data_IF_411659169685
#
_entry.id   IF_411659169685
#
_cell.length_a   1.000
_cell.length_b   1.000
_cell.length_c   1.000
_cell.angle_alpha   90.00
_cell.angle_beta   90.00
_cell.angle_gamma   90.00
#
_symmetry.space_group_name_H-M   'P 1'
#
loop_
_entity.id
_entity.type
_entity.pdbx_description
1 polymer ?
#
# COMPACT_ATOMS: atom_id res chain seq x y z
N UNK A 1 12.12 16.03 9.73
CA UNK A 1 11.52 16.88 8.39
C UNK A 1 10.50 15.13 7.57
N UNK A 2 9.72 15.28 9.20
CA UNK A 2 8.41 13.91 8.79
C UNK A 2 7.32 14.41 9.88
N UNK A 3 6.18 14.93 9.24
CA UNK A 3 5.13 15.30 10.28
C UNK A 3 3.92 15.47 8.93
N UNK A 4 3.05 15.20 9.77
CA UNK A 4 1.49 14.94 9.44
C UNK A 4 1.22 14.00 8.67
N UNK A 5 1.75 12.31 8.94
CA UNK A 5 1.46 11.76 8.24
C UNK A 5 0.03 10.76 8.65
N UNK A 6 -0.55 10.96 9.72
CA UNK A 6 -2.08 10.48 9.88
C UNK A 6 -3.11 10.42 9.11
N UNK A 7 -3.44 11.25 8.41
CA UNK A 7 -4.41 11.14 7.18
C UNK A 7 -3.98 10.46 5.84
N UNK A 8 -2.62 10.99 5.87
CA UNK A 8 -1.71 10.38 4.48
C UNK A 8 -1.26 8.96 4.45
N UNK A 9 -1.08 8.95 5.92
CA UNK A 9 -0.76 6.98 6.56
C UNK A 9 -2.24 6.31 6.34
N UNK A 10 -3.46 6.93 6.77
CA UNK A 10 -4.84 6.15 6.23
C UNK A 10 -5.20 6.45 4.88
N UNK A 11 -5.09 7.35 4.20
CA UNK A 11 -5.16 6.42 3.17
C UNK A 11 -4.32 6.01 2.21
N UNK A 12 -2.63 6.20 2.48
CA UNK A 12 -1.86 4.90 2.24
C UNK A 12 -1.98 3.20 2.90
N UNK A 13 -2.53 3.56 4.32
CA UNK A 13 -2.66 2.30 4.47
C UNK A 13 -3.97 1.60 4.16
N UNK A 14 -5.02 2.20 3.23
CA UNK A 14 -5.93 1.64 2.73
C UNK A 14 -5.41 0.82 1.55
N UNK A 15 -3.95 1.05 1.11
CA UNK A 15 -3.21 0.89 -0.16
C UNK A 15 -2.35 -0.26 0.31
N UNK A 16 -1.58 -0.26 1.55
CA UNK A 16 -0.36 -1.03 1.71
C UNK A 16 -0.84 -2.08 2.84
N UNK A 17 -1.87 -2.16 3.74
CA UNK A 17 -2.40 -3.19 5.09
C UNK A 17 -3.42 -3.83 4.79
N UNK A 18 -3.05 -4.86 4.86
CA UNK A 18 -4.42 -6.16 5.27
C UNK A 18 -4.51 -6.59 6.92
N UNK A 19 -5.80 -6.57 6.96
CA UNK A 19 -6.57 -7.86 7.28
C UNK A 19 -8.07 -7.99 7.66
N UNK A 20 -8.60 -8.95 7.91
CA UNK A 20 -10.01 -9.39 8.72
C UNK A 20 -11.37 -8.47 7.93
N UNK A 21 -12.16 -8.24 9.27
CA UNK A 21 -13.64 -8.63 9.33
C UNK A 21 -14.59 -8.27 10.33
N UNK A 22 -15.19 -7.37 9.99
CA UNK A 22 -16.93 -7.52 10.59
C UNK A 22 -17.19 -7.29 8.79
N UNK A 23 -18.87 -7.20 9.17
CA UNK A 23 -19.83 -7.09 8.09
C UNK A 23 -20.39 -5.33 7.80
N UNK A 24 -20.08 -4.53 6.82
CA UNK A 24 -20.14 -3.08 6.66
C UNK A 24 -21.53 -3.05 6.54
N UNK A 25 -22.14 -2.24 7.14
CA UNK A 25 -24.09 -2.19 6.81
C UNK A 25 -23.81 -2.13 5.75
N UNK A 26 -23.58 -1.55 4.74
CA UNK A 26 -24.37 -1.48 3.17
C UNK A 26 -23.09 -2.37 2.43
N UNK A 27 -22.70 -3.52 2.57
CA UNK A 27 -21.91 -4.86 1.23
C UNK A 27 -22.97 -5.19 0.76
N UNK A 28 -22.65 -5.27 -0.86
CA UNK A 28 -23.68 -6.40 -1.26
C UNK A 28 -23.63 -8.05 -0.34
N UNK A 29 -24.64 -8.66 0.04
CA UNK A 29 -24.65 -10.01 0.63
C UNK A 29 -23.46 -11.04 -0.01
N UNK A 30 -22.80 -12.10 0.88
CA UNK A 30 -21.65 -12.78 0.29
C UNK A 30 -20.41 -12.61 0.57
N UNK A 31 -19.71 -13.56 0.16
CA UNK A 31 -17.92 -13.17 0.66
C UNK A 31 -17.48 -12.86 -0.81
N UNK A 32 -16.31 -12.31 -0.28
CA UNK A 32 -15.16 -11.21 -1.35
C UNK A 32 -15.37 -12.24 -2.80
N UNK A 33 -14.84 -13.62 -2.56
CA UNK A 33 -15.04 -14.11 -3.82
C UNK A 33 -16.38 -13.87 -4.55
N UNK A 34 -17.67 -14.43 -3.98
CA UNK A 34 -18.66 -13.97 -4.63
C UNK A 34 -19.29 -12.72 -4.95
N UNK A 35 -18.65 -11.44 -4.46
CA UNK A 35 -19.01 -10.56 -4.63
C UNK A 35 -18.05 -10.00 -5.85
N UNK A 36 -16.82 -10.68 -6.16
CA UNK A 36 -15.94 -10.16 -7.29
C UNK A 36 -16.67 -10.76 -8.49
N UNK A 37 -16.75 -12.05 -8.54
CA UNK A 37 -17.59 -13.07 -9.53
C UNK A 37 -19.09 -13.17 -9.69
N UNK A 38 -19.52 -12.16 -9.07
CA UNK A 38 -20.61 -11.08 -9.72
C UNK A 38 -20.43 -9.92 -10.40
N UNK A 39 -19.09 -9.08 -9.89
CA UNK A 39 -18.86 -7.61 -10.77
C UNK A 39 -18.03 -8.10 -11.75
N UNK A 40 -17.40 -9.40 -12.52
CA UNK A 40 -16.81 -9.92 -13.32
C UNK A 40 -17.74 -9.77 -14.46
N UNK A 41 -19.41 -10.83 -14.24
CA UNK A 41 -20.16 -11.00 -15.17
C UNK A 41 -21.11 -9.63 -15.69
N UNK A 42 -20.70 -8.10 -14.90
CA UNK A 42 -21.49 -7.46 -15.03
C UNK A 42 -21.05 -6.63 -16.67
N UNK A 43 -22.27 -6.30 -17.92
CA UNK A 43 -21.81 -5.86 -19.05
C UNK A 43 -21.04 -4.82 -18.93
N UNK A 44 -20.27 -4.17 -19.93
CA UNK A 44 -19.59 -3.82 -20.14
C UNK A 44 -20.62 -1.80 -20.30
N UNK A 45 -20.33 -1.15 -19.85
CA UNK A 45 -20.68 0.45 -19.82
C UNK A 45 -20.81 0.49 -21.44
N UNK A 46 -22.00 1.82 -21.85
CA UNK A 46 -22.23 1.93 -22.75
C UNK A 46 -21.28 3.48 -23.14
N UNK A 47 -21.12 3.98 -22.40
CA UNK A 47 -20.20 5.19 -22.06
C UNK A 47 -18.64 5.34 -23.02
N UNK A 48 -18.61 6.14 -23.58
CA UNK A 48 -16.95 6.12 -24.48
C UNK A 48 -16.14 6.51 -23.67
N UNK A 49 -14.75 6.05 -23.90
CA UNK A 49 -14.16 6.42 -22.81
C UNK A 49 -13.66 8.09 -22.34
N UNK A 50 -13.85 9.04 -23.12
CA UNK A 50 -14.14 10.64 -22.80
C UNK A 50 -14.97 10.87 -21.96
N UNK A 51 -16.24 9.85 -21.77
CA UNK A 51 -18.05 10.09 -20.80
C UNK A 51 -17.37 9.45 -19.60
N UNK A 52 -16.45 8.96 -19.42
CA UNK A 52 -16.07 7.61 -18.41
C UNK A 52 -15.04 8.73 -17.89
N UNK A 53 -14.58 9.41 -18.24
CA UNK A 53 -13.15 10.50 -17.77
C UNK A 53 -13.96 11.60 -16.98
N UNK A 54 -15.16 12.18 -17.75
CA UNK A 54 -15.98 13.88 -16.92
C UNK A 54 -16.89 12.48 -15.98
N UNK A 55 -17.40 11.35 -16.03
CA UNK A 55 -18.11 10.44 -15.09
C UNK A 55 -16.74 10.42 -13.47
N UNK A 56 -15.37 10.04 -13.66
CA UNK A 56 -14.45 9.98 -12.67
C UNK A 56 -14.45 11.11 -12.20
N UNK A 57 -13.72 12.20 -13.13
CA UNK A 57 -13.95 13.29 -12.56
C UNK A 57 -14.30 13.87 -11.35
N UNK A 58 -15.92 14.12 -12.11
CA UNK A 58 -16.78 14.22 -11.11
C UNK A 58 -17.18 13.70 -9.53
N UNK A 59 -16.99 12.72 -9.89
CA UNK A 59 -16.84 12.02 -8.44
C UNK A 59 -15.83 11.90 -7.51
N UNK A 60 -14.49 11.82 -8.31
CA UNK A 60 -13.49 12.45 -7.15
C UNK A 60 -13.30 13.77 -6.58
N UNK A 61 -14.24 14.84 -7.52
CA UNK A 61 -14.22 16.03 -6.71
C UNK A 61 -15.47 16.01 -6.08
N UNK A 62 -16.11 15.08 -5.73
CA UNK A 62 -17.04 15.03 -4.76
C UNK A 62 -16.55 14.70 -3.56
N UNK A 63 -15.74 13.40 -3.82
CA UNK A 63 -14.91 12.45 -2.90
C UNK A 63 -13.97 14.09 -2.08
N UNK A 64 -13.33 14.54 -2.56
CA UNK A 64 -12.10 15.57 -2.63
C UNK A 64 -13.10 16.88 -1.67
N UNK A 65 -13.93 17.41 -1.79
CA UNK A 65 -15.01 18.31 -1.50
C UNK A 65 -15.23 17.83 -0.13
N UNK A 66 -15.60 16.27 0.34
CA UNK A 66 -15.67 15.61 1.16
C UNK A 66 -14.93 15.68 2.10
N UNK A 67 -13.31 15.57 1.47
CA UNK A 67 -12.35 15.21 2.56
C UNK A 67 -11.69 16.63 3.03
N UNK A 68 -12.31 17.73 2.22
CA UNK A 68 -11.40 18.69 2.36
C UNK A 68 -11.64 19.58 3.56
N UNK A 69 -12.74 19.42 4.23
CA UNK A 69 -13.36 19.74 5.53
C UNK A 69 -12.54 18.96 6.86
N UNK A 70 -11.79 18.35 6.45
CA UNK A 70 -10.62 17.48 7.57
C UNK A 70 -9.74 18.37 7.75
N UNK A 71 -9.45 19.44 6.94
CA UNK A 71 -8.35 20.95 7.12
C UNK A 71 -9.09 21.08 8.49
N UNK A 72 -10.23 21.55 8.85
CA UNK A 72 -10.98 22.45 9.76
C UNK A 72 -11.03 21.03 10.85
N UNK A 73 -10.71 20.25 10.86
CA UNK A 73 -10.68 19.54 12.35
C UNK A 73 -10.40 19.60 13.63
N UNK A 74 -10.87 20.34 14.40
CA UNK A 74 -10.09 20.39 15.65
C UNK A 74 -9.77 18.73 16.38
N UNK A 75 -9.96 17.86 16.24
CA UNK A 75 -9.34 16.43 16.77
C UNK A 75 -8.43 16.89 15.71
N UNK A 76 -8.22 16.82 14.60
CA UNK A 76 -6.66 16.54 13.70
C UNK A 76 -5.62 17.38 14.30
N UNK A 77 -6.41 18.94 14.41
CA UNK A 77 -5.07 19.74 14.91
C UNK A 77 -4.47 19.18 16.31
N UNK A 78 -5.26 18.87 17.57
CA UNK A 78 -5.04 18.54 18.71
C UNK A 78 -3.81 17.61 18.31
N UNK A 79 -4.31 16.05 17.81
CA UNK A 79 -3.79 15.29 17.91
C UNK A 79 -2.37 15.43 16.89
N UNK A 80 -1.83 15.89 15.97
CA UNK A 80 -0.80 16.57 15.45
C UNK A 80 -0.19 17.55 16.58
N UNK A 81 -0.90 18.63 17.24
CA UNK A 81 -0.36 18.83 18.10
C UNK A 81 0.08 18.17 19.40
N UNK A 82 -0.43 17.14 19.91
CA UNK A 82 0.18 16.54 20.89
C UNK A 82 1.40 15.88 20.04
N UNK A 83 1.71 15.50 18.90
CA UNK A 83 3.16 15.05 18.37
C UNK A 83 3.93 15.64 18.61
N UNK A 84 3.65 17.20 18.43
CA UNK A 84 4.42 17.78 17.75
C UNK A 84 5.14 17.96 19.42
N UNK A 85 4.15 18.10 20.24
CA UNK A 85 4.91 18.04 22.05
C UNK A 85 5.76 17.24 22.37
N UNK A 86 5.29 15.75 22.07
CA UNK A 86 6.07 14.88 22.56
C UNK A 86 7.71 14.50 21.27
N UNK A 87 7.36 15.43 20.07
CA UNK A 87 8.81 15.73 19.31
C UNK A 87 9.91 16.49 19.85
N UNK A 88 8.98 17.92 21.09
CA UNK A 88 9.82 18.86 21.89
C UNK A 88 10.63 18.41 23.05
N UNK A 89 9.27 17.25 23.54
CA UNK A 89 10.16 16.35 25.08
C UNK A 89 9.16 15.16 24.91
N UNK A 90 10.21 14.42 24.24
CA UNK A 90 9.18 12.87 24.41
C UNK A 90 8.91 12.48 26.03
N UNK A 91 7.38 11.91 26.10
CA UNK A 91 7.27 11.05 27.12
C UNK A 91 7.65 9.71 27.42
N UNK A 92 8.34 9.35 28.45
CA UNK A 92 9.08 7.90 28.54
C UNK A 92 7.94 7.34 29.04
N UNK A 93 7.14 6.53 28.41
CA UNK A 93 6.24 5.43 28.52
C UNK A 93 6.30 3.93 29.05
N UNK A 94 8.01 3.79 28.69
CA UNK A 94 9.01 2.40 28.60
C UNK A 94 10.49 2.32 29.25
N UNK A 95 10.42 4.00 30.22
CA UNK A 95 11.83 3.96 31.26
C UNK A 95 13.06 3.71 29.95
N UNK A 96 13.12 4.30 28.82
CA UNK A 96 13.86 5.06 28.21
C UNK A 96 13.97 4.37 26.81
N UNK A 97 13.21 3.66 26.23
CA UNK A 97 13.27 2.79 25.46
C UNK A 97 12.93 2.46 24.09
N UNK A 98 12.05 3.70 23.85
CA UNK A 98 11.49 4.16 22.70
C UNK A 98 10.97 5.43 22.54
N UNK A 99 10.96 6.22 21.09
CA UNK A 99 10.91 7.54 21.51
C UNK A 99 9.61 8.04 21.35
N UNK A 100 8.77 7.30 21.33
CA UNK A 100 6.81 6.82 22.27
C UNK A 100 6.44 8.55 20.72
N UNK A 101 5.87 7.53 20.01
CA UNK A 101 4.67 8.06 18.94
C UNK A 101 3.40 7.51 19.65
N UNK A 102 2.23 8.81 18.85
CA UNK A 102 0.80 9.01 18.87
C UNK A 102 0.79 7.31 19.15
N UNK A 103 1.12 6.41 18.50
CA UNK A 103 1.01 4.92 17.81
C UNK A 103 0.91 4.13 18.47
N UNK A 104 2.05 4.41 20.09
CA UNK A 104 2.51 3.76 21.34
C UNK A 104 1.30 3.93 21.87
N UNK A 105 0.63 4.97 21.93
CA UNK A 105 -0.09 5.31 23.26
C UNK A 105 -1.86 4.80 23.25
N UNK A 106 -1.66 4.19 22.13
CA UNK A 106 -2.56 3.64 21.23
C UNK A 106 -2.27 2.31 20.95
N UNK A 107 -1.12 1.63 21.24
CA UNK A 107 -0.90 0.08 20.70
C UNK A 107 0.05 -0.77 23.05
N UNK A 108 0.02 0.32 23.25
CA UNK A 108 0.38 -0.18 24.69
C UNK A 108 -0.54 -1.08 25.90
N UNK A 109 -0.34 -1.89 26.82
CA UNK A 109 -0.96 -2.09 27.78
C UNK A 109 -0.10 -2.43 29.26
N UNK A 110 -0.89 -1.90 30.19
CA UNK A 110 -0.09 -1.64 31.46
C UNK A 110 0.41 -0.61 32.16
N UNK A 111 0.92 0.20 31.14
CA UNK A 111 1.56 1.41 31.40
C UNK A 111 0.18 2.54 31.51
N UNK A 112 0.72 2.87 32.52
CA UNK A 112 -0.37 4.73 33.40
C UNK A 112 0.35 5.33 33.83
N UNK A 113 0.13 6.67 33.76
CA UNK A 113 0.26 7.82 33.97
C UNK A 113 -0.38 8.76 33.54
N UNK A 114 -0.40 10.05 33.76
CA UNK A 114 -0.94 11.32 33.91
C UNK A 114 0.34 12.25 33.17
N UNK A 115 0.48 12.57 32.00
CA UNK A 115 1.43 13.80 31.60
C UNK A 115 0.81 15.06 31.21
N UNK A 116 1.19 16.16 32.01
CA UNK A 116 0.30 17.40 31.79
C UNK A 116 1.79 18.17 31.08
N UNK A 117 1.13 18.90 29.97
CA UNK A 117 2.16 19.52 29.51
C UNK A 117 2.84 21.14 30.27
N UNK A 118 3.32 21.30 30.25
CA UNK A 118 3.93 22.36 30.81
C UNK A 118 4.85 23.51 30.12
N UNK A 119 4.13 24.72 29.37
CA UNK A 119 4.35 25.43 28.41
C UNK A 119 5.34 26.58 28.56
N UNK A 120 5.79 26.36 29.79
CA UNK A 120 6.82 27.36 30.54
C UNK A 120 8.30 26.50 30.58
N UNK A 121 8.29 25.58 30.86
CA UNK A 121 9.86 24.71 30.73
C UNK A 121 10.13 23.59 29.31
N UNK A 122 8.82 23.49 28.75
CA UNK A 122 8.61 22.83 27.52
C UNK A 122 8.54 21.47 27.85
N UNK A 123 8.24 20.68 29.23
CA UNK A 123 8.55 19.00 29.64
C UNK A 123 7.11 18.53 30.42
N UNK A 124 7.04 17.52 29.95
CA UNK A 124 6.00 16.92 30.61
C UNK A 124 6.26 16.61 31.87
N UNK A 125 5.13 16.99 32.58
CA UNK A 125 4.88 16.74 34.42
C UNK A 125 4.14 15.48 34.75
N UNK A 126 4.78 14.32 34.75
CA UNK A 126 4.33 12.80 34.84
C UNK A 126 3.39 13.02 36.82
N UNK A 127 2.43 12.53 36.62
CA UNK A 127 1.52 11.97 38.00
C UNK A 127 1.19 10.61 37.96
N UNK A 128 1.25 9.68 38.61
CA UNK A 128 0.56 8.36 39.24
C UNK A 128 -0.54 8.34 38.29
N UNK A 129 -0.98 7.62 37.99
CA UNK A 129 -2.50 6.40 37.56
C UNK A 129 -2.28 5.38 37.60
N UNK A 130 -3.34 4.70 37.41
CA UNK A 130 -3.00 2.86 38.08
C UNK A 130 -4.44 2.60 37.08
N UNK A 131 -5.31 3.44 36.68
CA UNK A 131 -6.05 2.82 35.55
C UNK A 131 -6.69 3.61 33.99
N UNK A 132 -5.92 4.67 33.38
CA UNK A 132 -5.49 4.67 31.99
C UNK A 132 -4.01 6.05 32.01
N UNK A 133 -3.90 6.40 30.89
CA UNK A 133 -2.57 6.53 30.13
C UNK A 133 -3.08 7.93 29.42
N UNK A 134 -3.00 8.88 30.47
CA UNK A 134 -3.30 10.55 29.89
C UNK A 134 -2.67 11.32 29.52
N UNK A 135 -2.57 12.01 28.31
CA UNK A 135 -1.90 13.35 28.10
C UNK A 135 -2.52 14.33 28.13
N UNK A 136 -2.37 15.50 28.76
CA UNK A 136 -2.99 16.82 29.29
C UNK A 136 -2.59 17.72 28.39
N UNK A 137 -2.84 18.47 27.56
CA UNK A 137 -2.09 19.29 26.63
C UNK A 137 -2.93 20.77 25.57
N UNK A 138 -2.68 21.35 24.98
CA UNK A 138 -2.80 22.50 24.63
C UNK A 138 -3.42 21.97 23.05
N UNK A 139 -5.06 22.58 22.59
CA UNK A 139 -5.11 21.62 21.27
C UNK A 139 -4.89 22.22 20.04
N UNK A 140 -4.26 23.22 20.50
CA UNK A 140 -3.38 24.12 19.03
C UNK A 140 -1.94 24.55 19.22
N UNK A 141 -0.73 24.40 18.37
CA UNK A 141 0.29 24.83 18.94
C UNK A 141 0.29 27.10 19.22
N UNK A 142 -0.46 27.51 18.60
CA UNK A 142 -1.07 28.59 19.15
C UNK A 142 -1.70 28.99 20.40
N UNK A 143 -1.96 27.65 21.43
CA UNK A 143 -2.46 28.23 22.36
C UNK A 143 -1.32 27.87 23.91
N UNK A 144 -1.77 28.22 24.77
CA UNK A 144 -0.72 27.99 25.72
C UNK A 144 -1.73 26.89 26.92
N UNK A 145 -2.84 27.39 27.11
CA UNK A 145 -3.60 26.60 27.85
C UNK A 145 -3.63 24.96 27.90
N UNK A 146 -3.95 24.09 28.21
CA UNK A 146 -4.06 22.82 28.47
C UNK A 146 -5.84 22.30 28.28
N UNK A 147 -6.28 22.60 27.11
CA UNK A 147 -7.85 22.36 26.94
C UNK A 147 -8.46 21.00 26.24
N UNK A 148 -7.16 20.10 25.71
CA UNK A 148 -7.39 19.39 25.23
C UNK A 148 -6.56 17.85 26.10
N UNK A 149 -7.28 16.87 26.07
CA UNK A 149 -6.70 15.34 26.78
C UNK A 149 -6.85 14.22 26.00
N UNK A 150 -6.11 13.37 26.05
CA UNK A 150 -5.81 12.16 25.60
C UNK A 150 -6.01 11.41 26.27
N UNK A 151 -6.98 10.16 26.87
CA UNK A 151 -6.72 9.32 27.60
C UNK A 151 -7.22 8.47 27.30
N UNK A 152 -6.36 7.15 27.46
CA UNK A 152 -6.37 5.84 26.80
C UNK A 152 -6.20 4.73 28.15
N UNK A 153 -6.77 3.30 27.66
CA UNK A 153 -7.15 2.50 28.49
C UNK A 153 -7.03 1.77 27.92
N UNK A 154 -6.49 -0.17 28.18
CA UNK A 154 -5.95 -1.30 27.41
C UNK A 154 -6.47 -2.36 28.35
N UNK A 155 -6.66 -3.64 28.04
CA UNK A 155 -6.74 -4.70 28.38
C UNK A 155 -5.69 -5.58 28.15
N UNK A 156 -4.95 -6.01 28.90
CA UNK A 156 -3.55 -6.85 28.60
C UNK A 156 -3.86 -8.27 28.06
N UNK A 157 -3.24 -8.88 26.91
CA UNK A 157 -3.14 -10.23 27.40
C UNK A 157 -2.34 -10.91 28.01
N UNK A 158 -1.76 -11.79 27.99
CA UNK A 158 -1.00 -12.93 28.54
C UNK A 158 0.27 -12.87 27.66
N UNK A 159 0.61 -12.42 26.64
CA UNK A 159 1.56 -12.39 25.44
C UNK A 159 2.42 -11.15 26.05
N UNK A 160 3.80 -11.46 25.99
CA UNK A 160 4.64 -10.70 26.24
C UNK A 160 5.83 -10.44 24.94
N UNK A 161 6.03 -9.05 24.66
CA UNK A 161 7.15 -9.00 24.06
C UNK A 161 8.55 -8.75 24.70
N UNK A 162 9.52 -9.09 24.53
CA UNK A 162 10.48 -8.90 25.01
C UNK A 162 11.37 -7.39 24.24
N UNK A 163 11.72 -6.28 25.34
CA UNK A 163 12.57 -5.39 24.96
C UNK A 163 13.81 -5.54 25.55
N UNK A 164 14.96 -5.37 24.78
CA UNK A 164 16.09 -5.63 25.22
C UNK A 164 16.83 -4.02 25.53
N UNK A 165 17.18 -4.28 27.02
CA UNK A 165 16.96 -3.33 27.85
C UNK A 165 18.22 -2.87 27.71
N UNK A 166 19.42 -3.85 28.15
CA UNK A 166 21.11 -3.92 28.36
C UNK A 166 21.89 -4.90 27.83
N UNK A 167 22.92 -4.92 27.49
CA UNK A 167 23.77 -6.30 27.29
C UNK A 167 25.04 -5.93 28.48
N UNK A 168 24.95 -7.18 29.16
CA UNK A 168 25.99 -7.38 30.49
C UNK A 168 27.43 -7.95 29.55
N UNK A 169 28.27 -7.17 28.86
CA UNK A 169 29.29 -7.69 28.26
C UNK A 169 30.81 -8.68 28.72
N UNK A 170 30.55 -9.09 29.98
CA UNK A 170 31.20 -10.03 31.48
C UNK A 170 30.11 -11.37 31.18
N UNK A 171 28.95 -10.87 31.06
CA UNK A 171 28.23 -12.43 31.24
C UNK A 171 27.72 -13.30 29.69
N UNK A 172 28.38 -12.09 28.71
CA UNK A 172 27.64 -12.31 27.58
C UNK A 172 25.91 -12.07 27.27
N UNK A 173 25.40 -11.66 28.05
CA UNK A 173 24.04 -11.85 28.72
C UNK A 173 23.03 -10.66 27.94
N UNK A 174 22.10 -10.53 27.51
CA UNK A 174 21.36 -9.84 26.96
C UNK A 174 20.11 -9.69 28.33
N UNK A 175 19.50 -8.54 28.95
CA UNK A 175 18.89 -8.07 29.99
C UNK A 175 17.46 -7.72 28.75
N UNK A 176 16.37 -7.85 29.27
CA UNK A 176 15.33 -7.76 28.47
C UNK A 176 14.19 -7.34 29.25
N UNK A 177 13.30 -6.09 28.91
CA UNK A 177 12.17 -6.00 29.85
C UNK A 177 11.03 -7.10 29.00
N UNK A 178 9.99 -7.02 29.84
CA UNK A 178 8.98 -7.84 29.28
C UNK A 178 7.43 -6.51 29.25
N UNK A 179 6.93 -6.46 28.33
CA UNK A 179 5.57 -5.47 27.69
C UNK A 179 4.69 -6.33 27.32
N UNK A 180 3.46 -6.24 27.88
CA UNK A 180 2.22 -7.25 27.59
C UNK A 180 2.03 -6.76 26.61
N UNK A 181 1.38 -7.36 25.31
CA UNK A 181 0.57 -6.99 24.49
C UNK A 181 -0.90 -6.79 24.55
N UNK A 182 -1.78 -5.44 23.94
CA UNK A 182 -3.09 -5.34 24.59
C UNK A 182 -3.48 -6.11 23.81
N UNK A 183 -5.10 -6.71 24.21
CA UNK A 183 -5.72 -7.52 23.71
C UNK A 183 -6.90 -6.30 23.35
N UNK A 184 -7.42 -5.12 23.53
CA UNK A 184 -7.83 -4.00 23.21
C UNK A 184 -7.11 -2.54 24.40
N UNK A 185 -7.51 -1.37 23.92
CA UNK A 185 -6.99 0.03 23.77
C UNK A 185 -8.00 0.76 23.43
N UNK A 186 -8.84 1.60 24.04
CA UNK A 186 -9.84 2.42 24.05
C UNK A 186 -9.51 3.94 24.39
N UNK A 187 -9.59 4.60 23.47
CA UNK A 187 -8.55 6.44 23.66
C UNK A 187 -10.06 7.09 23.41
N UNK A 188 -9.75 8.41 24.24
CA UNK A 188 -10.67 9.67 24.07
C UNK A 188 -10.00 10.89 24.58
N UNK A 189 -10.04 11.47 23.52
CA UNK A 189 -9.43 12.67 22.82
C UNK A 189 -10.86 13.83 23.50
N UNK A 190 -10.61 14.24 24.54
CA UNK A 190 -11.64 15.69 24.95
C UNK A 190 -10.72 16.99 24.36
N UNK A 191 -11.50 17.86 23.83
CA UNK A 191 -10.96 19.24 23.85
C UNK A 191 -12.31 20.15 24.40
N UNK A 192 -11.86 21.17 25.22
CA UNK A 192 -12.31 21.95 26.28
C UNK A 192 -13.60 20.84 26.98
N UNK A 193 -13.45 19.71 27.60
CA UNK A 193 -14.26 19.21 28.18
C UNK A 193 -15.29 18.15 27.21
N UNK A 194 -15.34 18.44 25.85
CA UNK A 194 -15.60 18.15 24.97
C UNK A 194 -15.59 16.35 24.26
N UNK A 195 -15.66 15.57 23.85
CA UNK A 195 -15.38 14.44 23.56
C UNK A 195 -15.13 14.98 22.01
N UNK A 196 -13.69 14.99 21.23
CA UNK A 196 -13.50 15.48 19.89
C UNK A 196 -13.06 14.26 19.26
N UNK A 197 -12.25 13.23 19.89
CA UNK A 197 -12.22 11.98 19.04
C UNK A 197 -12.64 10.94 20.19
N UNK A 198 -12.46 9.23 19.33
CA UNK A 198 -12.49 8.19 20.43
C UNK A 198 -11.65 7.37 19.12
N UNK A 199 -10.94 6.30 19.70
CA UNK A 199 -9.86 5.26 19.07
C UNK A 199 -10.42 3.64 19.83
N UNK A 200 -10.54 3.07 18.77
CA UNK A 200 -10.26 1.85 19.95
C UNK A 200 -9.67 0.21 18.37
N UNK A 201 -8.55 0.50 19.73
CA UNK A 201 -7.73 -0.69 19.24
C UNK A 201 -8.57 -1.98 19.43
N UNK A 202 -8.72 -3.43 19.04
CA UNK A 202 -8.55 -4.54 19.54
C UNK A 202 -7.56 -5.11 18.71
N UNK A 203 -6.78 -6.44 19.77
CA UNK A 203 -6.41 -7.84 19.29
C UNK A 203 -6.48 -9.36 19.67
N UNK A 204 -6.88 -10.13 18.87
CA UNK A 204 -6.76 -11.69 19.46
C UNK A 204 -5.41 -12.41 18.75
N UNK A 205 -5.28 -13.37 20.00
CA UNK A 205 -4.08 -14.08 19.73
C UNK A 205 -3.75 -15.81 20.48
N UNK A 206 -3.31 -16.52 19.57
CA UNK A 206 -3.36 -17.92 20.21
C UNK A 206 -1.97 -18.31 20.33
N UNK A 207 -2.15 -19.05 21.47
CA UNK A 207 -0.66 -19.50 21.97
C UNK A 207 0.09 -18.54 22.47
N UNK A 208 1.24 -18.50 21.97
CA UNK A 208 2.39 -17.61 22.26
C UNK A 208 2.88 -16.44 21.03
N UNK A 209 2.42 -16.59 20.26
CA UNK A 209 2.52 -15.98 19.24
C UNK A 209 2.34 -14.50 19.26
N UNK A 210 3.52 -13.64 18.90
CA UNK A 210 3.42 -12.09 19.26
C UNK A 210 2.36 -11.19 17.76
N UNK A 211 2.62 -11.93 17.09
CA UNK A 211 1.78 -11.15 15.81
C UNK A 211 0.31 -11.75 15.93
N UNK A 212 -0.85 -10.90 15.88
CA UNK A 212 -2.29 -11.45 16.36
C UNK A 212 -3.11 -12.20 15.02
N UNK A 213 -3.92 -13.43 15.72
CA UNK A 213 -4.69 -13.54 14.73
C UNK A 213 -5.74 -12.70 14.36
N UNK A 214 -6.18 -11.71 14.90
CA UNK A 214 -7.34 -11.04 14.72
C UNK A 214 -6.64 -9.77 14.89
N UNK A 215 -7.08 -8.49 14.33
CA UNK A 215 -6.61 -7.26 15.04
C UNK A 215 -8.15 -5.90 14.45
N UNK A 216 -8.15 -5.11 15.13
CA UNK A 216 -8.44 -3.87 14.71
C UNK A 216 -8.22 -2.67 15.19
N UNK A 217 -8.56 -1.51 14.30
CA UNK A 217 -8.46 -0.07 15.23
C UNK A 217 -9.47 0.27 13.96
N UNK A 218 -9.92 1.63 14.74
CA UNK A 218 -11.44 2.45 14.75
C UNK A 218 -11.14 3.82 15.15
N UNK A 219 -11.28 5.08 14.36
CA UNK A 219 -11.14 6.33 15.12
C UNK A 219 -12.73 6.84 14.44
N UNK A 220 -12.89 7.21 15.46
CA UNK A 220 -14.34 8.73 14.84
C UNK A 220 -13.79 9.89 15.35
N UNK A 221 -14.15 10.88 14.79
CA UNK A 221 -14.28 12.27 14.94
C UNK A 221 -15.59 12.68 15.07
N UNK A 222 -15.24 13.79 15.81
CA UNK A 222 -16.76 14.55 16.16
C UNK A 222 -17.65 15.02 14.91
N UNK A 223 -16.80 15.67 13.93
CA UNK A 223 -16.59 16.44 12.98
C UNK A 223 -17.50 15.72 11.78
N UNK A 224 -17.42 14.45 11.91
CA UNK A 224 -17.99 13.10 11.37
C UNK A 224 -17.35 12.30 10.21
N UNK A 225 -16.45 12.35 10.47
CA UNK A 225 -15.16 11.16 9.89
C UNK A 225 -14.80 10.11 10.33
N UNK A 226 -14.85 8.59 9.78
CA UNK A 226 -14.62 7.51 10.61
C UNK A 226 -13.61 6.99 9.73
N UNK A 227 -12.49 6.33 10.59
CA UNK A 227 -11.84 5.49 9.40
C UNK A 227 -11.22 4.38 10.62
N UNK A 228 -11.65 2.72 9.44
CA UNK A 228 -11.97 1.78 10.38
C UNK A 228 -10.80 0.55 9.72
N UNK A 229 -10.45 -0.17 9.90
CA UNK A 229 -8.90 -0.73 9.44
C UNK A 229 -9.12 -2.32 10.81
N UNK A 230 -9.23 -3.48 9.98
CA UNK A 230 -9.81 -4.50 10.95
C UNK A 230 -9.09 -6.05 10.52
N UNK A 231 -7.95 -6.26 11.20
CA UNK A 231 -6.55 -7.79 10.55
C UNK A 231 -7.21 -9.34 11.15
N UNK A 232 -7.00 -9.88 10.13
CA UNK A 232 -7.13 -11.72 10.86
C UNK A 232 -6.24 -12.24 9.76
N UNK A 233 -5.58 -13.27 10.15
CA UNK A 233 -5.07 -14.83 9.68
C UNK A 233 -6.20 -15.94 9.86
N UNK A 234 -6.04 -16.35 8.35
CA UNK A 234 -6.84 -17.62 9.32
C UNK A 234 -6.31 -18.85 8.35
N UNK A 235 -6.45 -19.76 8.50
CA UNK A 235 -5.53 -21.55 7.83
C UNK A 235 -5.82 -21.29 6.81
N UNK A 236 -6.92 -21.22 6.04
CA UNK A 236 -7.10 -20.81 4.14
C UNK A 236 -7.44 -19.58 3.93
N UNK A 237 -7.48 -18.87 4.39
CA UNK A 237 -7.47 -17.29 3.80
C UNK A 237 -7.71 -16.53 5.14
N UNK A 238 -6.48 -15.59 5.08
CA UNK A 238 -6.19 -14.20 4.97
C UNK A 238 -7.14 -13.23 4.53
N UNK A 239 -8.26 -12.61 5.09
CA UNK A 239 -9.07 -11.21 4.40
C UNK A 239 -8.23 -9.96 4.83
N UNK A 240 -9.02 -8.69 4.25
CA UNK A 240 -8.46 -7.30 4.75
C UNK A 240 -10.00 -6.39 4.30
N UNK A 241 -9.75 -5.69 5.18
CA UNK A 241 -10.80 -4.47 5.21
C UNK A 241 -10.45 -3.12 5.90
N UNK A 242 -10.48 -2.37 4.80
CA UNK A 242 -10.73 -0.87 5.39
C UNK A 242 -11.88 0.24 4.69
N UNK A 243 -11.94 1.25 5.83
CA UNK A 243 -12.96 1.89 5.13
C UNK A 243 -12.57 3.26 6.03
N UNK A 244 -12.89 4.36 5.31
CA UNK A 244 -13.02 5.53 5.46
C UNK A 244 -14.10 6.46 5.10
N UNK A 245 -14.88 7.36 6.16
CA UNK A 245 -16.19 7.94 5.58
C UNK A 245 -16.38 9.02 6.64
N UNK A 246 -17.07 9.91 5.94
CA UNK A 246 -17.82 10.99 6.35
C UNK A 246 -19.24 11.05 6.38
N UNK A 247 -19.93 11.41 7.50
CA UNK A 247 -20.93 11.21 8.03
C UNK A 247 -21.79 9.98 7.35
N UNK A 248 -20.76 8.73 7.86
CA UNK A 248 -21.28 6.94 7.71
C UNK A 248 -21.32 6.95 5.99
N UNK A 249 -21.42 8.17 4.55
CA UNK A 249 -21.14 8.12 3.42
C UNK A 249 -19.58 7.46 3.23
N UNK A 250 -19.25 6.42 2.22
CA UNK A 250 -17.89 6.18 1.88
C UNK A 250 -17.47 6.82 1.35
N UNK A 251 -16.31 7.40 1.50
CA UNK A 251 -15.01 8.15 0.48
C UNK A 251 -14.15 7.20 0.08
N UNK A 252 -13.29 5.67 0.85
CA UNK A 252 -12.46 5.16 0.31
C UNK A 252 -12.85 4.28 1.16
N UNK A 253 -13.18 2.97 0.47
CA UNK A 253 -13.21 1.43 1.38
C UNK A 253 -12.32 0.23 0.28
N UNK A 254 -11.41 -0.70 1.18
CA UNK A 254 -10.50 -1.69 0.53
C UNK A 254 -11.21 -2.95 1.42
N UNK A 255 -11.03 -3.80 0.31
CA UNK A 255 -11.51 -5.31 0.82
C UNK A 255 -10.80 -6.24 -0.11
N UNK A 256 -9.75 -7.02 0.61
CA UNK A 256 -8.92 -8.09 -0.04
C UNK A 256 -9.53 -9.58 0.79
N UNK A 257 -8.52 -10.02 0.29
CA UNK A 257 -8.03 -11.33 0.49
C UNK A 257 -6.82 -12.37 -0.36
N UNK A 258 -6.47 -13.23 1.08
CA UNK A 258 -4.93 -13.93 0.11
C UNK A 258 -4.71 -15.29 0.69
N UNK A 259 -4.50 -16.48 -0.10
CA UNK A 259 -3.95 -17.93 0.69
C UNK A 259 -2.40 -17.44 0.62
N UNK A 260 -1.98 -16.19 1.11
CA UNK A 260 -0.68 -16.41 1.37
C UNK A 260 0.05 -17.04 2.61
N UNK A 261 1.16 -17.61 2.75
CA UNK A 261 0.95 -17.86 4.57
C UNK A 261 1.95 -16.58 4.89
N UNK A 262 1.70 -15.91 4.91
CA UNK A 262 1.73 -14.77 5.98
C UNK A 262 3.14 -15.09 7.26
N UNK A 263 2.34 -15.99 8.15
CA UNK A 263 3.57 -15.98 9.16
C UNK A 263 5.10 -17.07 8.65
N UNK A 264 4.76 -17.62 7.30
CA UNK A 264 6.34 -18.06 7.02
C UNK A 264 6.79 -16.86 6.06
N UNK A 265 6.26 -16.21 5.36
CA UNK A 265 6.67 -15.08 4.51
C UNK A 265 7.52 -13.67 5.33
N UNK A 266 6.88 -13.73 6.82
CA UNK A 266 7.61 -13.09 8.16
C UNK A 266 8.86 -13.52 8.68
N UNK A 267 9.05 -14.68 8.26
CA UNK A 267 10.44 -15.99 8.71
C UNK A 267 11.33 -16.19 7.73
N UNK A 268 11.31 -15.49 6.74
CA UNK A 268 12.07 -16.89 5.39
C UNK A 268 12.14 -15.75 4.50
N UNK A 269 13.81 -15.25 3.97
CA UNK A 269 14.04 -14.46 2.64
C UNK A 269 13.66 -15.50 0.93
N UNK A 270 12.93 -16.65 1.49
CA UNK A 270 12.72 -17.71 0.16
C UNK A 270 11.16 -17.12 0.28
N UNK A 271 10.46 -15.89 -0.26
CA UNK A 271 9.38 -15.34 -0.54
C UNK A 271 8.68 -16.12 -1.41
N UNK A 272 8.59 -16.70 -2.66
CA UNK A 272 8.34 -16.93 -3.62
C UNK A 272 7.34 -18.72 -3.44
N UNK A 273 7.87 -19.46 -2.01
CA UNK A 273 7.40 -20.62 -1.91
C UNK A 273 5.74 -20.71 -0.90
N UNK A 274 5.85 -19.48 -0.52
CA UNK A 274 4.57 -19.10 0.41
C UNK A 274 3.44 -18.06 -0.12
N UNK A 275 4.01 -17.97 -1.58
CA UNK A 275 3.14 -17.10 -2.41
C UNK A 275 1.24 -17.49 -2.33
N UNK A 276 0.51 -17.22 -2.65
CA UNK A 276 -0.76 -17.75 -2.99
C UNK A 276 -1.91 -17.17 -4.24
N UNK A 277 -2.79 -16.95 -3.97
CA UNK A 277 -3.91 -15.91 -4.71
C UNK A 277 -4.50 -14.82 -3.81
N UNK A 278 -4.66 -13.55 -4.25
CA UNK A 278 -4.59 -12.71 -3.56
C UNK A 278 -5.90 -11.75 -4.46
N UNK A 279 -6.99 -11.56 -4.32
CA UNK A 279 -7.80 -11.21 -4.02
C UNK A 279 -8.30 -9.49 -3.63
N UNK A 280 -9.23 -8.47 -4.50
CA UNK A 280 -9.28 -7.38 -3.69
C UNK A 280 -10.25 -6.59 -4.48
N UNK A 281 -10.96 -5.97 -3.38
CA UNK A 281 -12.09 -4.77 -3.81
C UNK A 281 -11.71 -3.70 -3.47
N UNK A 282 -11.52 -2.25 -4.59
CA UNK A 282 -11.20 -1.26 -3.70
C UNK A 282 -12.31 -0.10 -4.19
N UNK A 283 -12.90 0.08 -3.20
CA UNK A 283 -14.41 1.20 -3.55
C UNK A 283 -14.26 2.84 -3.22
N UNK A 284 -14.01 3.61 -4.26
CA UNK A 284 -14.05 4.95 -4.30
C UNK A 284 -15.41 5.50 -4.42
N UNK A 285 -16.24 6.75 -3.20
CA UNK A 285 -17.31 6.96 -2.86
C UNK A 285 -18.36 5.59 -3.04
N UNK A 286 -19.92 5.97 -3.46
CA UNK A 286 -20.55 4.81 -3.54
C UNK A 286 -20.70 4.29 -4.95
N UNK A 287 -19.56 5.01 -6.08
CA UNK A 287 -19.65 4.32 -7.50
C UNK A 287 -18.79 4.30 -8.43
N UNK A 288 -17.31 4.11 -7.76
CA UNK A 288 -16.20 3.59 -8.77
C UNK A 288 -15.86 2.09 -7.89
N UNK A 289 -15.78 1.05 -8.30
CA UNK A 289 -14.75 -0.08 -7.81
C UNK A 289 -13.66 -0.52 -8.27
N UNK A 290 -12.49 -0.46 -8.06
CA UNK A 290 -11.61 -1.56 -8.81
C UNK A 290 -11.16 -3.18 -8.24
N UNK A 291 -11.67 -4.04 -9.13
CA UNK A 291 -11.95 -5.37 -8.74
C UNK A 291 -10.20 -5.66 -9.19
N UNK A 292 -9.68 -6.03 -8.45
CA UNK A 292 -8.63 -7.42 -8.48
C UNK A 292 -8.61 -8.83 -8.14
N UNK A 293 -8.14 -9.87 -8.76
CA UNK A 293 -8.14 -11.24 -8.80
C UNK A 293 -6.55 -11.85 -9.03
N UNK A 294 -6.04 -11.92 -8.59
CA UNK A 294 -4.12 -12.49 -8.75
C UNK A 294 -4.04 -13.99 -8.63
N UNK A 295 -3.14 -14.33 -9.53
CA UNK A 295 -2.80 -15.96 -8.94
C UNK A 295 -1.19 -15.80 -8.85
N UNK A 296 -0.82 -14.78 -8.35
CA UNK A 296 0.52 -14.75 -7.72
C UNK A 296 1.87 -15.90 -8.21
N UNK A 297 1.04 -16.88 -6.88
CA UNK A 297 1.91 -18.09 -7.57
C UNK A 297 1.79 -19.27 -8.58
N UNK A 298 0.71 -18.74 -9.76
CA UNK A 298 0.66 -19.18 -10.98
C UNK A 298 1.20 -18.60 -12.02
N UNK A 299 1.22 -17.16 -11.25
CA UNK A 299 2.43 -16.20 -12.16
C UNK A 299 4.04 -16.71 -12.17
N UNK A 300 4.59 -16.64 -10.94
CA UNK A 300 5.30 -17.31 -10.41
C UNK A 300 6.05 -18.27 -11.30
N UNK A 301 4.84 -19.31 -11.42
CA UNK A 301 5.26 -20.20 -12.25
C UNK A 301 5.51 -20.81 -13.73
N UNK A 302 4.61 -19.49 -14.14
CA UNK A 302 4.45 -19.18 -15.39
C UNK A 302 6.03 -18.80 -16.09
N UNK A 303 6.20 -17.73 -14.88
CA UNK A 303 7.59 -17.27 -15.36
C UNK A 303 8.83 -17.83 -14.96
N UNK A 304 9.13 -18.94 -14.36
CA UNK A 304 9.62 -19.44 -13.90
C UNK A 304 10.25 -20.71 -15.40
N UNK A 305 8.98 -21.08 -15.90
CA UNK A 305 8.49 -21.76 -17.49
C UNK A 305 8.92 -21.42 -17.99
N UNK A 306 8.80 -19.96 -18.49
CA UNK A 306 9.34 -18.64 -19.50
C UNK A 306 10.63 -19.04 -19.58
N UNK A 307 11.56 -18.32 -18.50
CA UNK A 307 12.64 -18.49 -18.00
C UNK A 307 13.66 -19.67 -18.36
N UNK A 308 13.23 -20.96 -18.02
CA UNK A 308 13.74 -22.49 -18.45
C UNK A 308 13.25 -22.17 -20.19
N UNK A 309 12.28 -22.22 -21.05
CA UNK A 309 12.01 -21.96 -22.42
C UNK A 309 12.61 -21.25 -23.42
N UNK A 310 12.64 -19.70 -22.98
CA UNK A 310 13.21 -19.21 -23.90
C UNK A 310 14.55 -18.78 -23.35
N UNK A 311 15.60 -19.80 -23.71
CA UNK A 311 16.60 -19.89 -23.77
C UNK A 311 17.60 -18.30 -24.53
N UNK A 312 18.20 -17.52 -23.85
CA UNK A 312 18.94 -16.46 -24.41
C UNK A 312 19.89 -16.32 -25.50
N UNK A 313 19.32 -15.69 -26.43
CA UNK A 313 20.85 -16.28 -27.54
C UNK A 313 22.27 -16.26 -27.36
N UNK A 314 22.89 -17.04 -27.95
CA UNK A 314 24.41 -17.80 -27.90
C UNK A 314 25.16 -16.78 -28.77
N UNK A 315 25.82 -15.48 -28.34
CA UNK A 315 27.02 -13.91 -28.66
C UNK A 315 27.55 -14.93 -29.80
N UNK A 316 28.27 -16.20 -29.45
CA UNK A 316 29.00 -16.78 -30.31
C UNK A 316 28.10 -17.32 -31.87
N UNK A 317 27.23 -17.09 -32.30
CA UNK A 317 26.34 -17.54 -33.17
C UNK A 317 26.03 -16.31 -34.39
N UNK A 318 26.37 -16.69 -35.68
CA UNK A 318 25.82 -15.69 -36.63
C UNK A 318 25.09 -14.98 -36.72
N UNK A 319 23.92 -15.72 -35.98
CA UNK A 319 22.26 -14.98 -36.23
C UNK A 319 21.88 -14.13 -34.82
N UNK A 320 23.04 -13.83 -33.77
CA UNK A 320 22.85 -13.70 -32.26
C UNK A 320 22.03 -12.49 -32.61
N UNK A 321 22.18 -11.30 -33.20
CA UNK A 321 21.84 -9.79 -33.41
C UNK A 321 19.96 -10.28 -33.76
N UNK A 322 19.42 -10.82 -34.96
CA UNK A 322 18.58 -11.82 -35.53
C UNK A 322 17.77 -12.13 -34.41
N UNK A 323 18.47 -13.43 -33.50
CA UNK A 323 18.25 -14.12 -33.02
C UNK A 323 17.58 -13.30 -31.73
N UNK A 324 18.49 -12.18 -31.09
CA UNK A 324 17.99 -11.15 -30.30
C UNK A 324 17.11 -10.17 -30.00
N UNK A 325 16.68 -10.06 -31.44
CA UNK A 325 15.76 -9.03 -31.69
C UNK A 325 14.20 -10.15 -31.84
N UNK A 326 14.33 -11.36 -31.87
CA UNK A 326 13.10 -12.43 -32.21
C UNK A 326 12.80 -12.30 -30.49
N UNK A 327 14.13 -12.72 -29.37
CA UNK A 327 13.97 -13.23 -28.13
C UNK A 327 13.55 -11.96 -27.53
N UNK A 328 13.48 -10.62 -27.35
CA UNK A 328 12.88 -9.46 -27.09
C UNK A 328 11.52 -9.78 -27.16
N UNK A 329 10.98 -9.53 -28.68
CA UNK A 329 9.39 -9.22 -28.49
C UNK A 329 9.10 -10.44 -27.95
N UNK A 330 9.73 -12.08 -28.05
CA UNK A 330 9.05 -12.75 -27.71
C UNK A 330 8.89 -12.91 -26.32
N UNK A 331 9.70 -13.05 -25.30
CA UNK A 331 9.93 -12.47 -24.18
C UNK A 331 9.00 -11.63 -23.44
N UNK A 332 8.72 -10.09 -23.54
CA UNK A 332 7.66 -9.25 -24.06
C UNK A 332 6.46 -9.61 -23.79
N UNK A 333 6.27 -10.51 -25.17
CA UNK A 333 4.83 -11.15 -25.72
C UNK A 333 4.52 -12.34 -24.68
N UNK A 334 5.43 -13.06 -23.58
CA UNK A 334 5.10 -13.99 -23.19
C UNK A 334 4.94 -13.78 -21.85
N UNK A 335 5.58 -12.93 -21.17
CA UNK A 335 5.45 -11.93 -19.82
C UNK A 335 3.88 -11.75 -19.56
N UNK A 336 3.53 -10.29 -20.88
CA UNK A 336 2.32 -9.86 -20.96
C UNK A 336 1.39 -10.76 -21.30
N UNK A 337 1.68 -11.97 -21.82
CA UNK A 337 0.58 -12.98 -22.01
C UNK A 337 0.21 -13.92 -20.39
N UNK A 338 1.36 -14.34 -19.69
CA UNK A 338 2.00 -15.06 -18.15
C UNK A 338 0.78 -13.70 -17.28
N UNK A 339 1.52 -12.33 -17.12
CA UNK A 339 0.74 -11.46 -16.24
C UNK A 339 -0.92 -11.42 -16.78
N UNK A 340 -1.66 -10.96 -18.01
CA UNK A 340 -2.86 -11.06 -18.44
C UNK A 340 -4.16 -12.60 -18.12
N UNK A 341 -3.02 -13.64 -18.03
CA UNK A 341 -3.67 -14.85 -17.47
C UNK A 341 -3.95 -15.24 -15.77
N UNK A 342 -2.74 -14.54 -15.21
CA UNK A 342 -3.19 -14.78 -13.85
C UNK A 342 -3.10 -13.50 -13.04
N UNK A 343 -3.27 -12.15 -13.83
CA UNK A 343 -3.75 -10.98 -13.05
C UNK A 343 -5.02 -10.90 -13.91
N UNK A 344 -5.84 -10.12 -13.25
CA UNK A 344 -7.42 -9.54 -13.43
C UNK A 344 -7.58 -8.14 -12.94
N UNK A 345 -7.60 -7.25 -13.18
CA UNK A 345 -8.07 -6.31 -12.78
C UNK A 345 -9.06 -5.11 -13.33
N UNK A 346 -9.84 -4.77 -12.97
CA UNK A 346 -11.23 -4.09 -13.34
C UNK A 346 -12.04 -3.03 -13.12
N UNK A 347 -12.27 -2.37 -13.85
CA UNK A 347 -12.86 -0.93 -13.17
C UNK A 347 -14.00 -0.82 -13.70
N UNK A 348 -14.91 -0.46 -12.68
CA UNK A 348 -16.77 -0.98 -12.24
C UNK A 348 -16.73 0.50 -11.88
N UNK A 349 -18.09 0.63 -12.61
CA UNK A 349 -19.38 1.75 -12.08
C UNK A 349 -20.64 0.82 -11.29
N UNK A 350 -20.21 1.01 -9.99
CA UNK A 350 -21.27 0.04 -9.05
C UNK A 350 -22.39 0.61 -9.18
N UNK A 351 -22.74 2.23 -9.26
CA UNK A 351 -24.16 2.53 -9.49
C UNK A 351 -24.32 2.00 -10.21
N UNK A 352 -24.02 2.31 -11.69
CA UNK A 352 -24.82 1.65 -12.98
C UNK A 352 -24.81 0.28 -13.33
N UNK A 353 -23.84 -0.42 -12.58
CA UNK A 353 -24.02 -2.01 -12.85
C UNK A 353 -23.54 -2.02 -13.79
N UNK A 354 -22.09 -1.56 -14.06
CA UNK A 354 -21.55 -1.93 -15.43
C UNK A 354 -19.54 -1.60 -15.37
N UNK A 355 -18.89 -2.63 -16.03
CA UNK A 355 -17.74 -2.53 -15.92
C UNK A 355 -17.93 -1.40 -17.15
N UNK A 356 -16.64 -0.87 -16.86
CA UNK A 356 -15.58 0.32 -17.25
C UNK A 356 -15.02 -0.20 -18.27
N UNK A 357 -13.72 -0.68 -18.25
CA UNK A 357 -12.31 -1.42 -18.54
C UNK A 357 -11.85 -2.67 -17.87
N UNK A 358 -11.68 -3.75 -18.97
CA UNK A 358 -10.40 -4.71 -17.86
C UNK A 358 -9.14 -3.81 -18.31
N UNK A 359 -8.03 -3.96 -17.15
CA UNK A 359 -7.11 -3.62 -17.09
C UNK A 359 -6.31 -4.64 -17.73
N UNK A 360 -5.56 -4.75 -18.87
CA UNK A 360 -4.43 -5.65 -19.60
C UNK A 360 -2.87 -4.66 -19.96
N UNK A 361 -2.08 -5.66 -19.56
CA UNK A 361 -0.36 -5.65 -20.26
C UNK A 361 -0.56 -5.91 -21.54
N UNK A 362 0.34 -5.13 -22.39
CA UNK A 362 0.78 -5.05 -23.85
C UNK A 362 1.81 -5.24 -24.25
N UNK A 363 1.92 -5.83 -25.35
CA UNK A 363 4.23 -5.70 -25.27
C UNK A 363 4.16 -4.38 -26.64
N UNK A 364 4.23 -3.14 -26.16
CA UNK A 364 4.59 -1.89 -26.96
C UNK A 364 6.25 -1.86 -27.44
N UNK A 365 6.54 -1.32 -28.54
CA UNK A 365 7.48 -0.67 -29.06
C UNK A 365 8.67 -0.03 -28.36
N UNK A 366 9.07 -0.53 -27.29
CA UNK A 366 10.03 0.03 -26.19
C UNK A 366 11.49 1.17 -26.73
N UNK A 367 12.18 1.47 -25.76
CA UNK A 367 13.83 1.98 -26.40
C UNK A 367 14.02 0.73 -27.72
N UNK A 368 14.89 1.72 -28.47
CA UNK A 368 15.73 0.88 -29.28
C UNK A 368 17.15 1.59 -29.59
N UNK A 369 18.31 0.70 -29.76
CA UNK A 369 19.30 1.60 -29.78
C UNK A 369 20.42 0.53 -31.01
N UNK A 370 21.38 1.57 -31.76
CA UNK A 370 22.27 0.62 -32.86
C UNK A 370 23.79 -0.17 -31.60
N UNK A 371 23.67 -1.45 -32.60
CA UNK A 371 25.51 -2.00 -32.25
C UNK A 371 26.12 -0.43 -32.00
N UNK A 372 26.88 -0.58 -31.15
CA UNK A 372 28.49 0.59 -30.55
C UNK A 372 28.98 0.42 -31.63
N UNK A 373 28.91 -0.76 -32.12
CA UNK A 373 30.82 -0.58 -32.91
C UNK A 373 29.67 -1.33 -34.66
N UNK A 374 30.28 -1.14 -35.74
CA UNK A 374 29.88 -1.65 -36.99
C UNK A 374 30.75 -3.43 -37.12
N UNK A 375 30.07 -4.19 -36.07
CA UNK A 375 30.42 -5.68 -36.33
C UNK A 375 30.54 -5.86 -37.62
N UNK A 376 31.07 -6.99 -38.06
CA UNK A 376 30.71 -7.99 -38.87
C UNK A 376 31.14 -9.50 -38.67
N UNK A 377 30.03 -10.61 -39.19
CA UNK A 377 30.59 -12.10 -38.24
C UNK A 377 31.20 -12.15 -39.71
N UNK A 378 32.94 -12.40 -38.78
CA UNK A 378 34.00 -13.11 -40.00
C UNK A 378 34.08 -14.79 -39.71
N UNK A 379 34.35 -15.27 -40.93
CA UNK A 379 34.52 -16.28 -40.61
C UNK A 379 35.85 -16.91 -40.26
N UNK A 380 36.00 -17.47 -39.10
CA UNK A 380 37.78 -17.94 -38.84
C UNK A 380 37.14 -19.17 -38.44
N UNK A 381 38.43 -20.39 -39.05
CA UNK A 381 38.62 -21.42 -39.35
C UNK A 381 39.13 -22.41 -38.25
N UNK A 382 39.74 -21.30 -37.15
CA UNK A 382 39.79 -21.87 -35.63
C UNK A 382 39.39 -21.94 -35.07
N UNK A 383 37.85 -20.74 -34.89
CA UNK A 383 36.56 -21.39 -34.39
C UNK A 383 35.84 -22.30 -34.40
N UNK A 384 36.13 -23.79 -34.55
CA UNK A 384 35.75 -25.02 -35.44
C UNK A 384 34.59 -25.18 -34.70
N UNK A 385 33.82 -24.86 -33.50
CA UNK A 385 32.60 -24.87 -32.72
C UNK A 385 31.40 -24.49 -33.47
N UNK A 386 31.82 -22.71 -34.21
CA UNK A 386 30.88 -21.89 -34.71
C UNK A 386 31.00 -21.59 -35.51
N UNK A 387 32.28 -22.12 -36.70
CA UNK A 387 32.88 -21.01 -37.88
C UNK A 387 33.35 -19.48 -38.02
N UNK A 388 33.19 -19.07 -36.79
CA UNK A 388 33.69 -17.77 -36.89
C UNK A 388 33.41 -16.77 -35.98
N UNK A 389 33.39 -15.45 -35.75
CA UNK A 389 33.38 -14.92 -34.42
C UNK A 389 32.75 -12.91 -34.95
N UNK A 390 32.06 -12.27 -34.08
CA UNK A 390 31.83 -11.15 -34.25
C UNK A 390 33.07 -10.29 -34.20
N UNK A 391 33.50 -9.70 -35.25
CA UNK A 391 34.39 -9.09 -35.36
C UNK A 391 34.63 -7.22 -35.55
N UNK A 392 35.44 -6.55 -35.47
CA UNK A 392 34.98 -5.08 -35.64
C UNK A 392 35.88 -4.73 -36.76
N UNK A 393 35.36 -4.47 -38.16
CA UNK A 393 36.07 -4.29 -39.64
C UNK A 393 36.18 -3.29 -39.81
N UNK A 394 37.32 -2.23 -39.31
CA UNK A 394 37.54 -0.91 -39.89
C UNK A 394 38.93 -1.01 -41.21
N UNK A 395 38.19 -0.59 -42.18
CA UNK A 395 39.56 0.09 -43.19
C UNK A 395 39.88 1.29 -43.56
N UNK A 396 41.22 1.59 -43.56
CA UNK A 396 41.64 2.67 -43.18
C UNK A 396 40.95 3.78 -42.60
N UNK A 397 40.67 3.48 -41.30
CA UNK A 397 39.70 4.02 -40.15
C UNK A 397 38.45 4.46 -40.63
N UNK A 398 37.68 3.92 -41.54
CA UNK A 398 36.10 3.35 -42.04
C UNK A 398 35.69 2.24 -41.80
N UNK A 399 34.53 2.62 -40.53
CA UNK A 399 34.06 0.97 -40.54
C UNK A 399 32.99 0.58 -41.76
N UNK A 400 33.03 -1.00 -41.74
CA UNK A 400 32.96 -1.73 -42.77
C UNK A 400 31.68 -2.37 -42.61
N UNK A 401 31.07 -2.58 -41.26
CA UNK A 401 29.81 -3.23 -41.02
C UNK A 401 28.50 -2.87 -40.98
N UNK A 402 27.56 -2.67 -40.71
CA UNK A 402 26.30 -2.40 -40.21
C UNK A 402 25.84 -2.15 -39.36
N UNK A 403 25.98 -1.06 -38.28
CA UNK A 403 24.90 -1.10 -37.22
C UNK A 403 24.00 -1.92 -36.92
N UNK A 404 23.78 -2.90 -36.41
CA UNK A 404 22.09 -3.76 -36.26
C UNK A 404 21.83 -3.00 -35.09
N UNK A 405 20.12 -2.28 -35.87
CA UNK A 405 19.32 -1.97 -34.79
C UNK A 405 18.73 -3.23 -33.70
N UNK A 406 18.88 -2.68 -32.36
CA UNK A 406 18.44 -4.06 -31.34
C UNK A 406 16.91 -3.08 -30.57
N UNK A 407 16.30 -4.12 -31.06
CA UNK A 407 14.41 -3.58 -30.72
C UNK A 407 14.17 -3.55 -29.10
N UNK A 408 14.14 -3.22 -28.22
CA UNK A 408 13.67 -3.49 -26.88
C UNK A 408 11.81 -3.00 -27.13
N UNK A 409 11.33 -3.92 -26.06
CA UNK A 409 9.77 -3.81 -25.78
C UNK A 409 9.57 -3.97 -24.29
N UNK A 410 8.26 -3.10 -24.14
CA UNK A 410 8.22 -2.20 -22.78
C UNK A 410 6.63 -3.52 -22.22
N UNK A 411 6.42 -3.47 -21.14
CA UNK A 411 5.27 -4.36 -20.78
C UNK A 411 4.26 -3.35 -20.27
N UNK A 412 3.32 -2.40 -20.93
CA UNK A 412 2.44 -1.35 -21.14
C UNK A 412 1.43 -1.80 -20.20
N UNK A 413 0.42 -0.93 -19.98
CA UNK A 413 -0.72 -1.18 -19.00
C UNK A 413 -1.45 -0.43 -19.63
N UNK A 414 -3.06 -0.93 -20.15
CA UNK A 414 -3.58 -0.71 -21.25
C UNK A 414 -4.81 -0.76 -20.22
N UNK A 415 -6.02 0.37 -20.60
CA UNK A 415 -7.88 -0.09 -20.14
C UNK A 415 -8.47 -0.39 -21.85
N UNK A 416 -9.08 -1.51 -21.36
CA UNK A 416 -9.74 -1.88 -22.52
C UNK A 416 -11.02 -1.97 -22.38
N UNK A 417 -11.50 -1.28 -22.95
CA UNK A 417 -13.21 -1.20 -23.01
C UNK A 417 -14.16 -1.96 -23.98
N UNK A 418 -15.42 -2.00 -23.64
CA UNK A 418 -16.13 -2.66 -24.01
C UNK A 418 -16.85 -3.01 -25.68
N UNK A 419 -16.53 -1.75 -26.35
CA UNK A 419 -16.47 -1.70 -27.85
C UNK A 419 -14.99 -2.23 -28.48
N UNK A 420 -13.88 -2.81 -27.39
CA UNK A 420 -12.45 -3.65 -27.67
C UNK A 420 -11.54 -2.54 -27.98
N UNK A 421 -11.92 -1.08 -27.91
CA UNK A 421 -10.77 0.39 -27.95
C UNK A 421 -10.21 -0.36 -26.86
N UNK A 422 -8.81 -0.07 -27.03
CA UNK A 422 -7.44 -0.23 -26.06
C UNK A 422 -6.91 0.88 -25.77
N UNK A 423 -6.46 1.52 -24.54
CA UNK A 423 -5.67 2.99 -24.16
C UNK A 423 -4.89 2.86 -23.55
N UNK A 424 -3.46 2.77 -23.41
CA UNK A 424 -2.50 2.86 -22.64
C UNK A 424 -2.83 3.96 -21.03
N UNK A 425 -2.88 3.16 -20.27
CA UNK A 425 -3.37 3.95 -18.95
C UNK A 425 -2.42 5.21 -18.72
N UNK A 426 -1.32 4.84 -19.16
CA UNK A 426 -0.76 6.48 -19.18
C UNK A 426 -1.28 7.19 -19.83
N UNK A 427 -1.26 7.23 -20.80
CA UNK A 427 -1.81 8.30 -22.05
C UNK A 427 -3.69 8.51 -21.78
N UNK A 428 -4.11 7.66 -20.66
CA UNK A 428 -5.54 7.72 -20.61
C UNK A 428 -5.76 8.74 -19.06
N UNK A 429 -4.82 8.69 -17.92
CA UNK A 429 -4.59 9.07 -17.05
C UNK A 429 -3.95 10.69 -16.93
N UNK A 430 -2.70 10.82 -17.87
CA UNK A 430 -1.72 11.86 -18.17
C UNK A 430 -2.88 13.29 -18.48
N UNK A 431 -3.92 13.35 -18.92
CA UNK A 431 -4.72 14.48 -19.09
C UNK A 431 -5.92 15.02 -18.85
N UNK A 432 -6.61 15.70 -19.17
CA UNK A 432 -7.97 16.35 -17.95
C UNK A 432 -8.46 15.72 -16.85
N UNK A 433 -7.45 15.79 -15.91
CA UNK A 433 -7.75 15.46 -14.77
C UNK A 433 -6.64 16.54 -13.84
N UNK A 434 -6.15 17.53 -14.39
CA UNK A 434 -4.94 18.40 -14.21
C UNK A 434 -5.85 19.66 -13.06
N UNK A 435 -7.12 19.50 -13.06
CA UNK A 435 -7.56 19.78 -12.03
C UNK A 435 -8.34 19.65 -10.76
N UNK A 436 -8.36 17.99 -10.89
CA UNK A 436 -8.92 17.18 -9.97
C UNK A 436 -6.80 16.83 -9.08
N UNK A 437 -5.81 17.08 -9.92
CA UNK A 437 -4.52 16.91 -9.46
C UNK A 437 -4.43 18.38 -8.58
N UNK A 438 -4.30 19.06 -9.49
CA UNK A 438 -4.15 20.31 -8.76
C UNK A 438 -4.91 20.58 -6.95
N UNK A 439 -6.26 20.28 -6.88
CA UNK A 439 -7.55 20.22 -6.16
C UNK A 439 -6.30 18.77 -4.85
N UNK A 440 -5.91 18.08 -5.64
CA UNK A 440 -5.35 16.89 -4.95
C UNK A 440 -4.35 17.51 -3.78
N UNK A 441 -3.19 17.99 -4.56
CA UNK A 441 -1.92 18.49 -4.32
C UNK A 441 -2.17 20.14 -3.07
N UNK A 442 -3.27 20.70 -3.66
CA UNK A 442 -4.17 21.89 -2.54
C UNK A 442 -4.62 21.23 -1.26
N UNK A 443 -5.13 19.98 -1.14
CA UNK A 443 -5.22 19.56 -0.53
C UNK A 443 -4.33 18.76 0.10
N UNK A 444 -3.30 18.20 0.40
CA UNK A 444 -2.39 17.39 0.61
C UNK A 444 -1.06 18.77 1.21
N UNK A 445 -0.84 19.40 0.55
CA UNK A 445 -0.52 20.89 1.17
C UNK A 445 -1.03 21.75 2.19
N UNK A 446 -2.59 21.58 2.35
CA UNK A 446 -2.63 22.05 4.13
C UNK A 446 -2.26 21.19 4.87
N UNK A 447 -2.19 19.98 4.96
CA UNK A 447 -1.32 19.04 5.89
C UNK A 447 -0.22 19.47 5.73
N UNK A 448 0.66 19.83 5.17
CA UNK A 448 2.26 20.17 5.20
C UNK A 448 2.67 20.86 5.83
N UNK A 449 2.03 22.10 6.45
CA UNK A 449 2.12 23.58 7.30
C UNK A 449 2.58 23.34 8.88
#
# INVERSE_FOLDING_TARGET
>A
MIKKILLFSVIISQLTVSCSSDEPVNAPEGSLTEQIANIIKQPYSKLTPAEQKVKLEAEANVMLVQMDKSKTSGAIEAIQNLGDLLNISSVDIFDGKNDNEIEDILNVSGVYGIYTWNNSTKIWVKTTSTTELKFVFPAKASQTANNASLSSKSNSSTIKVKLEDSYNWQSGTTINDEIFLPTSVDAILTIDGIQAATFATTAKYTGTVETPDESSFKMVLNDGYTYEISGSKKATQNTAKSSFTYNGKNLVSFTAGSTADIDNLLKDDAVTQYQGKANGLVQIMDNFIIVAEMDIAGQAKDDEALEKSLVYPDRQKKTYYTDLNAYNIKNSESETSNHNKNVKLILVSKKDGTKIADVIQRSDIGYSFNTSEYEVWVNDASNIKYGGSWEFDWNNGVPKGTAVKIQQYDEVLYLKFGDSTEVAMSSYFSTGFDKLETKFEDFLKAFER
#
